data_IF_524226065270
#
_entry.id   IF_524226065270
#
_cell.length_a   1.000
_cell.length_b   1.000
_cell.length_c   1.000
_cell.angle_alpha   90.00
_cell.angle_beta   90.00
_cell.angle_gamma   90.00
#
_symmetry.space_group_name_H-M   'P 1'
#
loop_
_entity.id
_entity.type
_entity.pdbx_description
1 polymer ?
#
# COMPACT_ATOMS: atom_id res chain seq x y z
N UNK A 1 27.76 2.33 -6.60
CA UNK A 1 26.31 1.38 -7.13
C UNK A 1 25.30 2.30 -5.62
N UNK A 2 24.23 2.86 -7.44
CA UNK A 2 23.00 3.39 -6.01
C UNK A 2 21.93 2.34 -5.67
N UNK A 3 21.69 2.38 -4.32
CA UNK A 3 20.74 1.63 -3.94
C UNK A 3 19.38 2.37 -3.82
N UNK A 4 18.25 1.58 -3.89
CA UNK A 4 17.07 2.01 -3.84
C UNK A 4 15.97 0.85 -2.71
N UNK A 5 15.70 1.23 -1.65
CA UNK A 5 14.69 0.52 -0.81
C UNK A 5 13.29 1.47 -0.87
N UNK A 6 12.43 0.68 -1.71
CA UNK A 6 11.00 0.48 -1.42
C UNK A 6 10.16 -0.14 -0.15
N UNK A 7 9.95 1.13 0.08
CA UNK A 7 9.27 0.65 1.63
C UNK A 7 8.07 1.49 1.93
N UNK A 8 7.23 0.90 2.38
CA UNK A 8 5.61 1.16 2.52
C UNK A 8 5.10 1.05 3.68
N UNK A 9 6.48 1.13 4.85
CA UNK A 9 6.00 0.85 6.13
C UNK A 9 6.63 2.24 7.03
N UNK A 10 5.93 2.67 7.66
CA UNK A 10 6.89 3.94 8.73
C UNK A 10 7.61 3.46 9.82
N UNK A 11 7.55 2.13 10.31
CA UNK A 11 7.92 1.84 11.46
C UNK A 11 9.34 1.85 12.01
N UNK A 12 9.31 2.58 12.49
CA UNK A 12 10.89 2.53 13.52
C UNK A 12 11.91 1.24 13.56
N UNK A 13 13.16 1.18 13.98
CA UNK A 13 14.04 0.10 14.14
C UNK A 13 13.45 -0.35 15.69
N UNK A 14 13.53 0.18 16.22
CA UNK A 14 12.99 -0.48 18.10
C UNK A 14 11.79 0.82 18.51
N UNK A 15 11.33 0.33 20.13
CA UNK A 15 10.17 1.48 20.32
C UNK A 15 8.84 -0.12 20.29
N UNK A 16 7.52 0.86 20.87
CA UNK A 16 6.42 0.36 20.61
C UNK A 16 5.89 -0.03 19.27
N UNK A 17 6.40 0.69 18.38
CA UNK A 17 5.44 0.80 16.70
C UNK A 17 6.99 0.08 16.55
N UNK A 18 8.08 -0.33 16.95
CA UNK A 18 9.23 -0.79 16.54
C UNK A 18 9.06 -2.35 15.95
N UNK A 19 10.23 -2.29 15.18
CA UNK A 19 10.52 -3.94 13.88
C UNK A 19 9.98 -4.95 14.94
N UNK A 20 10.52 -5.19 16.05
CA UNK A 20 10.41 -6.59 16.89
C UNK A 20 8.87 -6.44 17.32
N UNK A 21 8.65 -5.41 17.99
CA UNK A 21 7.01 -5.67 19.12
C UNK A 21 6.35 -5.79 17.47
N UNK A 22 5.90 -5.17 16.71
CA UNK A 22 4.78 -4.91 15.67
C UNK A 22 5.19 -6.23 14.38
N UNK A 23 6.40 -6.54 14.26
CA UNK A 23 6.06 -7.15 13.28
C UNK A 23 6.68 -9.15 14.17
N UNK A 24 7.18 -8.91 15.19
CA UNK A 24 8.02 -10.30 15.83
C UNK A 24 6.58 -11.39 15.72
N UNK A 25 5.32 -11.18 16.76
CA UNK A 25 4.64 -11.52 17.10
C UNK A 25 3.92 -12.55 15.12
N UNK A 26 3.60 -11.99 14.34
CA UNK A 26 3.05 -12.99 13.04
C UNK A 26 4.37 -13.67 12.59
N UNK A 27 5.53 -13.40 13.00
CA UNK A 27 6.88 -14.37 12.61
C UNK A 27 7.39 -15.44 13.70
N UNK A 28 6.49 -15.78 14.41
CA UNK A 28 5.89 -16.28 15.69
C UNK A 28 6.55 -16.20 17.08
N UNK A 29 7.49 -14.81 17.18
CA UNK A 29 8.57 -14.27 18.46
C UNK A 29 7.06 -13.94 19.31
N UNK A 30 7.14 -14.60 20.54
CA UNK A 30 6.41 -14.64 21.75
C UNK A 30 7.10 -13.09 22.09
N UNK A 31 5.74 -12.60 23.07
CA UNK A 31 6.04 -11.10 24.05
C UNK A 31 7.29 -10.96 24.43
N UNK A 32 8.14 -12.56 25.25
CA UNK A 32 9.46 -12.06 25.92
C UNK A 32 10.05 -12.37 24.69
N UNK A 33 10.03 -13.21 23.43
CA UNK A 33 10.84 -13.57 22.88
C UNK A 33 11.42 -11.50 21.55
N UNK A 34 9.95 -11.34 21.54
CA UNK A 34 9.77 -9.59 21.07
C UNK A 34 10.25 -8.78 22.20
N UNK A 35 10.61 -8.72 23.44
CA UNK A 35 10.98 -7.86 23.81
C UNK A 35 12.46 -7.70 23.67
N UNK A 36 12.96 -8.68 23.84
CA UNK A 36 14.46 -9.44 23.90
C UNK A 36 15.03 -8.61 22.47
N UNK A 37 14.43 -8.77 21.43
CA UNK A 37 14.73 -8.75 19.82
C UNK A 37 14.96 -7.03 20.07
N UNK A 38 13.54 -6.30 20.61
CA UNK A 38 13.58 -5.01 20.53
C UNK A 38 14.39 -4.50 21.33
N UNK A 39 15.07 -5.20 22.49
CA UNK A 39 16.58 -4.52 22.99
C UNK A 39 17.88 -5.08 22.46
N UNK A 40 17.83 -5.80 21.49
CA UNK A 40 18.95 -5.98 20.70
C UNK A 40 18.63 -5.35 19.10
N UNK A 41 17.66 -4.95 18.85
CA UNK A 41 17.42 -3.62 17.80
C UNK A 41 18.18 -2.32 18.72
N UNK A 42 17.80 -1.99 20.06
CA UNK A 42 18.50 -1.07 20.48
C UNK A 42 20.05 -0.86 20.63
N UNK A 43 20.33 -2.07 20.87
CA UNK A 43 21.98 -2.21 20.59
C UNK A 43 22.73 -2.03 19.39
N UNK A 44 21.80 -2.61 18.29
CA UNK A 44 22.14 -2.21 16.69
C UNK A 44 22.10 -1.00 16.50
N UNK A 45 21.37 -0.19 16.73
CA UNK A 45 21.09 1.57 16.42
C UNK A 45 21.95 2.40 17.19
N UNK A 46 22.38 1.64 18.18
CA UNK A 46 23.48 2.37 19.28
C UNK A 46 24.67 2.34 18.26
N UNK A 47 24.95 1.24 17.41
CA UNK A 47 26.02 0.44 17.15
C UNK A 47 26.01 1.25 15.81
N UNK A 48 25.15 1.38 14.95
CA UNK A 48 24.98 2.44 13.48
C UNK A 48 25.75 3.77 14.10
N UNK A 49 24.58 4.26 15.04
CA UNK A 49 25.17 5.54 15.46
C UNK A 49 26.36 6.08 15.80
N UNK A 50 26.68 4.85 16.43
CA UNK A 50 28.31 5.50 17.06
C UNK A 50 29.18 5.00 15.97
N UNK A 51 28.84 4.25 14.80
CA UNK A 51 29.75 3.88 13.73
C UNK A 51 30.00 5.19 12.43
N UNK A 52 28.50 5.49 11.96
CA UNK A 52 28.30 6.31 11.27
C UNK A 52 28.21 8.19 11.66
N UNK A 53 28.40 8.24 12.90
CA UNK A 53 28.15 10.12 13.71
C UNK A 53 26.79 9.93 13.11
N UNK A 54 25.63 9.49 12.81
CA UNK A 54 23.88 10.20 12.66
C UNK A 54 22.80 8.05 13.25
N UNK A 55 21.84 9.00 13.88
CA UNK A 55 20.87 8.10 13.89
C UNK A 55 20.60 7.55 12.72
N UNK A 56 20.09 6.14 12.73
CA UNK A 56 19.08 5.21 11.54
C UNK A 56 17.95 4.67 12.17
N UNK A 57 17.59 5.03 13.36
CA UNK A 57 15.92 5.25 13.54
C UNK A 57 15.04 5.53 13.07
N UNK A 58 14.51 5.50 12.16
CA UNK A 58 13.77 6.90 11.43
C UNK A 58 12.74 6.13 10.73
N UNK A 59 11.62 6.35 10.05
CA UNK A 59 10.57 6.37 9.76
C UNK A 59 11.19 4.87 8.26
N UNK A 60 10.33 3.68 8.35
CA UNK A 60 11.22 2.61 7.78
C UNK A 60 11.98 1.85 8.01
N UNK A 61 12.94 2.26 9.08
CA UNK A 61 14.34 1.66 9.49
C UNK A 61 13.89 0.05 9.82
N UNK A 62 12.82 -0.04 10.33
CA UNK A 62 12.17 -1.15 10.80
C UNK A 62 11.91 -2.41 10.07
N UNK A 63 11.63 -1.85 8.84
CA UNK A 63 11.62 -2.77 7.49
C UNK A 63 11.95 -4.04 7.24
N UNK A 64 11.29 -4.95 7.38
CA UNK A 64 11.83 -6.13 6.73
C UNK A 64 12.68 -6.77 8.45
N UNK A 65 11.92 -6.32 9.74
CA UNK A 65 13.23 -6.93 10.58
C UNK A 65 14.43 -6.19 11.08
N UNK A 66 14.38 -4.93 10.54
CA UNK A 66 15.75 -4.12 10.65
C UNK A 66 16.54 -4.06 9.46
N UNK A 67 16.39 -4.80 8.55
CA UNK A 67 16.78 -4.70 7.47
C UNK A 67 16.52 -3.22 6.33
N UNK A 68 15.97 -2.64 6.80
CA UNK A 68 15.66 -1.12 6.41
C UNK A 68 16.88 -0.13 7.05
N UNK A 69 17.14 -0.48 8.65
CA UNK A 69 18.38 0.49 8.99
C UNK A 69 19.13 -0.22 8.55
N UNK A 70 19.72 -1.38 8.11
CA UNK A 70 20.87 -1.76 7.64
C UNK A 70 21.21 -0.94 5.97
N UNK A 71 19.90 -1.22 5.04
CA UNK A 71 20.06 -0.75 4.05
C UNK A 71 20.23 1.27 4.04
N UNK A 72 20.03 1.61 4.75
CA UNK A 72 19.75 3.36 4.92
C UNK A 72 21.66 3.56 5.31
N UNK A 73 21.79 2.58 6.15
CA UNK A 73 23.25 2.99 6.71
C UNK A 73 24.14 2.34 6.37
N UNK A 74 24.53 1.03 5.46
CA UNK A 74 25.35 0.16 4.95
C UNK A 74 25.75 0.61 3.39
N UNK A 75 23.84 1.02 2.66
CA UNK A 75 24.69 0.99 1.22
C UNK A 75 24.15 2.17 0.99
N UNK A 76 24.19 3.14 1.78
CA UNK A 76 23.59 4.52 1.89
C UNK A 76 22.46 4.38 0.58
N UNK A 77 21.35 4.01 0.99
CA UNK A 77 20.79 3.45 -0.07
C UNK A 77 19.57 4.46 0.01
N UNK A 78 18.47 5.19 -0.89
CA UNK A 78 17.43 5.85 -0.77
C UNK A 78 16.02 5.28 -0.20
N UNK A 79 15.56 5.76 0.74
CA UNK A 79 14.42 4.89 1.12
C UNK A 79 12.98 5.94 0.00
N UNK A 80 12.44 5.14 -0.71
CA UNK A 80 11.18 5.61 -1.55
C UNK A 80 9.60 4.94 -1.12
N UNK A 81 8.80 5.71 -1.52
CA UNK A 81 7.53 4.40 -1.74
C UNK A 81 7.68 3.50 -2.79
N UNK A 82 7.27 2.33 -2.28
CA UNK A 82 7.40 1.31 -3.25
C UNK A 82 6.28 1.19 -4.73
N UNK A 83 5.61 1.84 -3.75
CA UNK A 83 4.16 1.91 -5.13
C UNK A 83 4.69 3.51 -6.02
N UNK A 84 5.06 4.38 -5.63
CA UNK A 84 5.37 5.46 -6.31
C UNK A 84 6.50 5.20 -6.70
N UNK A 85 7.31 4.45 -6.70
CA UNK A 85 8.50 4.07 -7.20
C UNK A 85 7.99 3.25 -8.43
N UNK A 86 7.40 2.22 -8.21
CA UNK A 86 6.92 0.83 -9.25
C UNK A 86 6.09 1.78 -10.54
N UNK A 87 5.08 2.90 -10.06
CA UNK A 87 4.57 3.68 -11.03
C UNK A 87 5.64 4.77 -12.21
N UNK A 88 6.56 5.06 -11.42
CA UNK A 88 7.83 5.86 -12.56
C UNK A 88 8.68 4.99 -13.21
N UNK A 89 8.65 3.30 -12.94
CA UNK A 89 9.35 2.25 -13.60
C UNK A 89 8.59 1.87 -14.69
N UNK A 90 7.26 1.76 -14.30
CA UNK A 90 6.34 1.41 -15.43
C UNK A 90 5.78 2.23 -16.48
N UNK A 91 6.77 3.82 -16.51
CA UNK A 91 5.89 4.91 -16.69
C UNK A 91 4.28 5.48 -16.83
N UNK A 92 4.13 5.26 -15.65
CA UNK A 92 2.46 5.10 -15.20
C UNK A 92 1.72 6.52 -15.84
N UNK A 93 2.95 7.38 -15.70
CA UNK A 93 2.16 8.61 -16.09
C UNK A 93 2.07 9.35 -17.57
N UNK A 94 2.97 8.65 -18.36
CA UNK A 94 2.56 8.45 -19.68
C UNK A 94 1.63 7.16 -20.32
N UNK A 95 1.19 6.64 -19.19
CA UNK A 95 0.21 5.39 -19.75
C UNK A 95 -1.66 6.36 -19.43
N UNK A 96 -1.37 7.13 -17.97
CA UNK A 96 -2.65 8.42 -17.72
C UNK A 96 -2.91 9.09 -19.21
N UNK A 97 -1.78 9.68 -19.77
CA UNK A 97 -2.05 10.75 -20.56
C UNK A 97 -3.08 10.18 -22.07
N UNK A 98 -3.90 11.21 -21.90
CA UNK A 98 -5.57 10.93 -22.96
C UNK A 98 -6.19 9.77 -22.51
N UNK A 99 -5.92 9.09 -21.47
CA UNK A 99 -6.95 8.10 -20.61
C UNK A 99 -8.47 8.76 -20.02
N UNK A 100 -9.44 8.44 -20.36
CA UNK A 100 -10.97 8.93 -19.91
C UNK A 100 -11.24 8.31 -17.98
N UNK A 101 -10.56 7.17 -17.92
CA UNK A 101 -10.76 6.71 -16.38
C UNK A 101 -9.47 5.57 -16.18
N UNK A 102 -9.04 5.86 -15.25
CA UNK A 102 -8.41 4.45 -14.85
C UNK A 102 -8.85 3.50 -13.69
N UNK A 103 -8.62 2.21 -14.07
CA UNK A 103 -9.27 1.30 -13.04
C UNK A 103 -8.28 0.57 -12.49
N UNK A 104 -8.15 0.69 -11.29
CA UNK A 104 -6.86 0.10 -9.83
C UNK A 104 -7.57 -0.73 -9.31
N UNK A 105 -6.85 -1.92 -8.62
CA UNK A 105 -7.49 -2.49 -7.44
C UNK A 105 -6.17 -2.92 -6.20
N UNK A 106 -7.07 -3.68 -5.73
CA UNK A 106 -5.99 -4.70 -4.26
C UNK A 106 -7.24 -5.95 -4.25
N UNK A 107 -6.42 -7.08 -3.15
CA UNK A 107 -7.18 -7.74 -2.34
C UNK A 107 -8.17 -7.23 -1.19
N UNK A 108 -7.55 -6.59 -0.60
CA UNK A 108 -8.85 -5.46 0.55
C UNK A 108 -8.30 -4.60 1.23
N UNK A 109 -9.43 -3.47 0.77
CA UNK A 109 -8.83 -2.90 1.04
C UNK A 109 -9.30 -1.92 2.63
N UNK A 110 -9.00 -1.78 3.52
CA UNK A 110 -8.74 -0.71 4.61
C UNK A 110 -7.93 0.30 4.72
N UNK A 111 -8.11 0.99 6.34
CA UNK A 111 -7.29 2.18 6.78
C UNK A 111 -5.73 2.28 6.65
N UNK A 112 -5.14 1.66 6.16
CA UNK A 112 -3.74 1.27 5.58
C UNK A 112 -3.26 1.47 4.05
N UNK A 113 -5.02 1.29 3.50
CA UNK A 113 -4.57 1.42 1.41
C UNK A 113 -4.28 3.10 2.17
N UNK A 114 -5.10 3.40 2.73
CA UNK A 114 -4.86 5.29 2.53
C UNK A 114 -2.93 5.68 2.76
N UNK A 115 -2.48 5.06 3.15
CA UNK A 115 -1.30 4.93 3.80
C UNK A 115 0.25 4.34 3.08
N UNK A 116 -0.64 4.43 1.75
CA UNK A 116 0.54 4.34 0.36
C UNK A 116 0.46 2.88 -0.14
N UNK A 117 -0.46 2.35 -0.05
CA UNK A 117 -1.07 1.08 -0.86
C UNK A 117 -0.81 1.43 -2.09
N UNK A 118 -1.20 0.83 -3.03
CA UNK A 118 -1.20 0.29 -4.52
C UNK A 118 -2.86 1.49 -4.47
N UNK A 119 -3.51 0.91 -4.46
CA UNK A 119 -5.05 2.22 -4.81
C UNK A 119 -4.51 3.11 -4.37
N UNK A 120 -4.05 3.87 -3.31
CA UNK A 120 -3.57 5.09 -3.01
C UNK A 120 -2.94 6.05 -3.87
N UNK A 121 -1.51 5.11 -3.88
CA UNK A 121 -0.58 6.14 -5.13
C UNK A 121 -1.20 6.12 -6.32
N UNK A 122 -2.14 5.32 -6.70
CA UNK A 122 -2.94 5.31 -8.43
C UNK A 122 -3.78 6.42 -8.25
N UNK A 123 -4.51 6.02 -7.44
CA UNK A 123 -5.58 7.37 -7.58
C UNK A 123 -4.71 8.64 -7.08
N UNK A 124 -3.92 9.19 -6.55
CA UNK A 124 -3.00 10.34 -6.22
C UNK A 124 -2.40 10.63 -7.79
N UNK A 125 -1.54 9.38 -8.44
CA UNK A 125 -0.90 10.25 -9.62
C UNK A 125 -2.04 9.69 -10.87
N UNK A 126 -3.52 9.75 -10.56
CA UNK A 126 -4.57 9.73 -11.78
C UNK A 126 -4.85 11.73 -11.23
N UNK A 127 -5.34 11.53 -10.11
CA UNK A 127 -5.74 12.65 -9.87
C UNK A 127 -4.50 13.97 -9.81
N UNK A 128 -3.05 13.97 -10.09
CA UNK A 128 -2.58 14.94 -10.67
C UNK A 128 -2.44 14.96 -12.18
N UNK A 129 -3.18 14.07 -13.03
CA UNK A 129 -3.25 14.16 -13.88
C UNK A 129 -4.54 14.06 -14.63
N UNK A 130 -5.39 14.90 -14.05
CA UNK A 130 -7.11 15.17 -14.05
C UNK A 130 -7.80 14.02 -14.14
N UNK A 131 -7.65 12.63 -14.23
CA UNK A 131 -8.05 11.54 -14.68
C UNK A 131 -8.98 10.86 -13.42
N UNK A 132 -10.08 10.85 -13.95
CA UNK A 132 -11.10 10.07 -12.94
C UNK A 132 -10.15 8.39 -12.54
N UNK A 133 -10.48 8.35 -11.09
CA UNK A 133 -9.76 6.59 -10.41
C UNK A 133 -10.82 6.27 -10.22
N UNK A 134 -10.97 5.05 -10.45
CA UNK A 134 -12.19 3.97 -9.73
C UNK A 134 -11.19 2.88 -9.42
N UNK A 135 -11.56 2.13 -7.79
CA UNK A 135 -11.08 0.81 -7.68
C UNK A 135 -12.56 -0.57 -7.85
N UNK A 136 -11.82 -1.76 -8.07
CA UNK A 136 -12.12 -2.68 -7.81
C UNK A 136 -11.45 -3.51 -6.82
N UNK A 137 -12.53 -3.74 -5.62
CA UNK A 137 -11.57 -4.49 -4.37
C UNK A 137 -12.07 -5.77 -3.93
N UNK A 138 -11.04 -6.76 -3.69
CA UNK A 138 -11.57 -8.07 -3.33
C UNK A 138 -12.54 -8.27 -1.61
N UNK A 139 -12.23 -7.49 -1.01
CA UNK A 139 -13.12 -6.70 -0.29
C UNK A 139 -12.52 -5.62 0.83
N UNK A 140 -13.72 -5.17 1.34
CA UNK A 140 -13.31 -3.65 2.11
C UNK A 140 -13.97 -3.83 3.61
N UNK A 141 -12.71 -2.98 4.30
CA UNK A 141 -13.20 -2.91 6.04
C UNK A 141 -14.10 -1.54 5.45
N UNK A 142 -14.73 -1.13 6.65
CA UNK A 142 -15.97 -0.10 6.88
C UNK A 142 -14.68 1.13 7.05
N UNK A 143 -13.96 1.08 7.25
CA UNK A 143 -13.07 2.03 7.62
C UNK A 143 -11.94 2.54 6.03
N UNK A 144 -12.24 1.84 5.08
CA UNK A 144 -12.09 2.64 3.69
C UNK A 144 -12.80 3.08 3.10
N UNK A 145 -13.87 3.52 3.30
CA UNK A 145 -14.59 4.66 2.92
C UNK A 145 -14.27 5.64 2.87
N UNK A 146 -14.31 6.62 1.94
CA UNK A 146 -13.42 7.80 1.66
C UNK A 146 -11.67 7.73 1.50
N UNK A 147 -11.57 6.68 0.94
CA UNK A 147 -10.22 6.93 0.15
C UNK A 147 -9.76 8.49 -0.89
N UNK A 148 -9.30 9.29 -0.26
CA UNK A 148 -8.62 10.56 -1.21
C UNK A 148 -9.07 10.07 -2.55
N UNK A 149 -9.22 11.00 -3.22
CA UNK A 149 -8.91 10.94 -4.62
C UNK A 149 -9.50 9.77 -5.90
N UNK A 150 -9.63 8.77 -4.73
CA UNK A 150 -11.00 8.34 -5.64
C UNK A 150 -12.35 8.37 -5.92
N UNK A 151 -12.78 8.18 -7.35
CA UNK A 151 -13.99 8.57 -8.10
C UNK A 151 -15.02 7.32 -7.39
N UNK A 152 -14.62 6.64 -7.26
CA UNK A 152 -15.80 4.89 -6.67
C UNK A 152 -14.70 3.84 -6.58
N UNK A 153 -15.15 3.27 -5.22
CA UNK A 153 -15.06 2.01 -5.14
C UNK A 153 -15.98 0.69 -5.16
N UNK A 154 -15.81 -0.22 -5.43
CA UNK A 154 -16.61 -1.11 -5.82
C UNK A 154 -15.88 -2.90 -5.02
N UNK A 155 -16.70 -3.49 -4.41
CA UNK A 155 -16.16 -4.84 -3.55
C UNK A 155 -16.36 -6.30 -4.60
N UNK A 156 -15.86 -7.18 -4.90
CA UNK A 156 -15.89 -8.08 -5.59
C UNK A 156 -16.76 -9.05 -5.19
N UNK A 157 -17.22 -8.95 -3.99
CA UNK A 157 -17.90 -10.01 -3.38
C UNK A 157 -19.56 -9.93 -3.03
N UNK A 158 -20.32 -10.92 -3.85
CA UNK A 158 -21.81 -10.40 -4.18
C UNK A 158 -22.88 -11.28 -3.46
N UNK A 159 -22.63 -11.62 -2.99
CA UNK A 159 -22.65 -12.26 -1.64
C UNK A 159 -21.98 -12.59 0.26
N UNK A 160 -22.40 -13.44 1.01
CA UNK A 160 -22.04 -13.92 2.27
C UNK A 160 -21.16 -15.46 1.69
N UNK A 161 -19.68 -14.98 2.01
CA UNK A 161 -19.13 -16.78 1.41
C UNK A 161 -17.86 -16.85 2.48
N UNK A 162 -17.42 -18.10 2.16
CA UNK A 162 -15.98 -18.18 2.66
C UNK A 162 -14.54 -17.41 1.98
N UNK A 163 -14.22 -17.00 2.44
CA UNK A 163 -12.74 -16.78 2.08
C UNK A 163 -12.07 -17.36 0.80
N UNK A 164 -11.79 -18.98 1.07
CA UNK A 164 -11.63 -19.43 0.59
C UNK A 164 -12.24 -19.78 -1.11
N UNK A 165 -13.57 -19.91 -0.74
CA UNK A 165 -14.87 -19.70 -2.16
C UNK A 165 -14.50 -17.97 -2.81
N UNK A 166 -14.15 -17.00 -2.29
CA UNK A 166 -14.01 -15.85 -2.51
C UNK A 166 -12.69 -15.88 -3.68
N UNK A 167 -11.48 -16.48 -3.04
CA UNK A 167 -10.07 -17.00 -3.69
C UNK A 167 -10.57 -17.63 -4.61
N UNK A 168 -10.88 -18.37 -4.68
CA UNK A 168 -11.09 -19.61 -5.91
C UNK A 168 -12.15 -19.25 -6.38
N UNK A 169 -12.51 -18.19 -6.98
CA UNK A 169 -13.48 -17.74 -7.48
C UNK A 169 -13.08 -16.31 -8.10
N UNK A 170 -12.11 -15.88 -7.88
CA UNK A 170 -11.55 -14.17 -7.89
C UNK A 170 -11.31 -13.93 -9.37
N UNK A 171 -11.53 -14.54 -10.30
CA UNK A 171 -11.34 -14.10 -11.63
C UNK A 171 -13.46 -13.59 -11.86
N UNK A 172 -14.55 -14.68 -11.75
CA UNK A 172 -15.46 -14.08 -11.89
C UNK A 172 -16.15 -13.17 -10.84
N UNK A 173 -15.54 -13.20 -9.73
CA UNK A 173 -16.26 -12.04 -9.02
C UNK A 173 -15.27 -10.58 -9.17
N UNK A 174 -14.29 -10.62 -9.87
CA UNK A 174 -13.73 -9.17 -10.05
C UNK A 174 -14.29 -9.02 -11.72
N UNK A 175 -14.68 -9.85 -12.84
CA UNK A 175 -15.58 -9.81 -13.34
C UNK A 175 -16.74 -9.56 -13.59
N UNK A 176 -17.32 -9.54 -12.26
CA UNK A 176 -18.51 -9.12 -12.31
C UNK A 176 -18.77 -7.91 -11.77
N UNK A 177 -17.66 -7.36 -10.93
CA UNK A 177 -17.56 -6.26 -10.03
C UNK A 177 -16.93 -5.14 -11.50
N UNK A 178 -16.36 -5.81 -12.28
CA UNK A 178 -15.93 -4.50 -13.42
C UNK A 178 -17.39 -4.11 -14.25
N UNK A 179 -18.30 -5.16 -14.56
CA UNK A 179 -19.31 -5.39 -15.27
C UNK A 179 -20.20 -4.31 -14.33
N UNK A 180 -20.14 -4.55 -12.84
CA UNK A 180 -21.37 -3.50 -12.29
C UNK A 180 -20.76 -2.10 -12.19
N UNK A 181 -19.26 -1.76 -11.86
CA UNK A 181 -18.82 -0.51 -12.01
C UNK A 181 -19.37 0.00 -13.55
N UNK A 182 -18.93 -0.80 -14.95
CA UNK A 182 -19.33 0.17 -16.19
C UNK A 182 -20.69 0.08 -16.23
N UNK A 183 -21.55 -0.54 -15.66
CA UNK A 183 -23.07 -0.61 -15.70
C UNK A 183 -23.38 0.93 -15.46
N UNK A 184 -22.80 1.26 -14.19
CA UNK A 184 -23.36 2.42 -13.10
C UNK A 184 -22.93 3.43 -14.14
N UNK A 185 -21.17 3.34 -14.52
CA UNK A 185 -20.88 4.71 -15.32
C UNK A 185 -21.66 4.92 -16.74
N UNK A 186 -21.90 4.12 -17.47
CA UNK A 186 -22.68 4.02 -18.90
C UNK A 186 -24.36 4.47 -18.58
N UNK A 187 -24.98 3.84 -17.24
CA UNK A 187 -26.16 4.71 -16.47
C UNK A 187 -25.49 6.55 -16.21
N UNK A 188 -25.04 6.81 -15.78
CA UNK A 188 -24.46 8.38 -15.97
C UNK A 188 -24.12 8.74 -16.68
N UNK A 189 -23.42 8.52 -18.14
CA UNK A 189 -23.33 8.81 -18.96
C UNK A 189 -24.55 9.04 -19.90
N UNK A 190 -25.69 7.99 -19.38
CA UNK A 190 -26.61 8.68 -20.25
C UNK A 190 -27.81 9.30 -19.71
N UNK A 191 -27.70 9.65 -18.46
CA UNK A 191 -28.30 10.57 -17.51
C UNK A 191 -27.75 12.16 -18.03
N UNK A 192 -26.54 12.31 -18.28
CA UNK A 192 -25.72 13.44 -18.63
C UNK A 192 -26.11 13.88 -19.96
N UNK A 193 -26.45 12.96 -20.73
CA UNK A 193 -26.68 13.38 -22.36
C UNK A 193 -28.24 13.67 -22.00
N UNK A 194 -29.31 13.35 -21.05
CA UNK A 194 -30.51 13.61 -21.63
C UNK A 194 -30.30 15.33 -20.42
N UNK A 195 -30.03 15.90 -20.18
CA UNK A 195 -29.78 17.00 -19.17
C UNK A 195 -28.93 18.07 -20.39
N UNK A 196 -28.08 17.49 -21.27
CA UNK A 196 -27.83 18.56 -22.27
C UNK A 196 -28.23 18.92 -23.35
#
# INVERSE_FOLDING_TARGET
ARFTMMCDVDNPLVGPEGASLVFGPQKGASPEVARRLDDGMRNWARVLEETFGRSFDVPGAGAAGGLGAACLALLDAESVSGVTRVLELVGFDALLAGADLCVTGEGHADAQTARGKVVAGVAAACERAGVPCAAVVGGMSADAAGLPDLAAMVPTAIDAMPLEEALGRAEELYALAAERLFSLLALGCELGKRQA
#
